data_IF_569253337434
#
_entry.id   IF_569253337434
#
_cell.length_a   1.000
_cell.length_b   1.000
_cell.length_c   1.000
_cell.angle_alpha   90.00
_cell.angle_beta   90.00
_cell.angle_gamma   90.00
#
_symmetry.space_group_name_H-M   'P 1'
#
loop_
_entity.id
_entity.type
_entity.pdbx_description
1 polymer ?
#
# COMPACT_ATOMS: atom_id res chain seq x y z
N UNK A 1 10.09 -29.49 -23.78
CA UNK A 1 8.72 -29.22 -24.36
C UNK A 1 7.85 -28.73 -23.22
N UNK A 2 8.30 -28.81 -22.01
CA UNK A 2 7.73 -27.87 -20.54
C UNK A 2 7.87 -26.90 -20.58
N UNK A 3 8.83 -26.02 -21.07
CA UNK A 3 9.41 -24.89 -20.36
C UNK A 3 8.57 -23.76 -21.28
N UNK A 4 8.18 -23.84 -22.58
CA UNK A 4 7.54 -23.12 -23.22
C UNK A 4 5.64 -22.68 -22.71
N UNK A 5 5.14 -23.64 -22.10
CA UNK A 5 3.86 -23.65 -21.70
C UNK A 5 3.88 -22.96 -20.33
N UNK A 6 4.92 -22.83 -19.76
CA UNK A 6 4.84 -22.58 -18.38
C UNK A 6 5.16 -20.67 -18.16
N UNK A 7 5.79 -20.69 -18.96
CA UNK A 7 6.41 -19.34 -19.82
C UNK A 7 5.15 -18.68 -20.19
N UNK A 8 4.13 -18.88 -21.05
CA UNK A 8 2.95 -18.24 -21.58
C UNK A 8 2.01 -18.00 -20.14
N UNK A 9 1.84 -19.10 -19.70
CA UNK A 9 1.14 -19.36 -18.51
C UNK A 9 1.40 -18.19 -17.32
N UNK A 10 2.64 -17.88 -17.22
CA UNK A 10 3.06 -16.89 -16.13
C UNK A 10 2.69 -15.80 -17.05
N UNK A 11 3.03 -15.52 -17.61
CA UNK A 11 2.48 -14.25 -18.81
C UNK A 11 0.99 -13.91 -18.82
N UNK A 12 0.24 -14.77 -19.31
CA UNK A 12 -0.76 -14.37 -19.12
C UNK A 12 -1.53 -14.08 -17.72
N UNK A 13 -1.13 -15.26 -16.50
CA UNK A 13 -1.80 -14.68 -15.18
C UNK A 13 -1.43 -13.48 -15.00
N UNK A 14 0.33 -13.12 -15.13
CA UNK A 14 0.39 -11.49 -14.93
C UNK A 14 0.00 -10.76 -15.33
N UNK A 15 -0.23 -10.88 -16.90
CA UNK A 15 -0.96 -9.76 -17.65
C UNK A 15 -2.58 -9.43 -17.12
N UNK A 16 -3.18 -10.47 -16.96
CA UNK A 16 -4.58 -10.71 -16.06
C UNK A 16 -4.49 -10.13 -14.47
N UNK A 17 -3.63 -10.13 -13.93
CA UNK A 17 -3.33 -9.63 -12.30
C UNK A 17 -2.99 -8.11 -12.79
N UNK A 18 -2.45 -7.78 -13.68
CA UNK A 18 -2.09 -6.13 -13.77
C UNK A 18 -3.26 -5.60 -14.52
N UNK A 19 -4.24 -6.16 -15.04
CA UNK A 19 -5.07 -5.19 -15.88
C UNK A 19 -6.67 -5.21 -14.78
N UNK A 20 -6.70 -6.27 -13.61
CA UNK A 20 -7.55 -5.89 -12.44
C UNK A 20 -6.68 -4.63 -11.83
N UNK A 21 -5.71 -5.01 -11.40
CA UNK A 21 -4.62 -4.01 -10.51
C UNK A 21 -5.12 -2.60 -11.06
N UNK A 22 -4.95 -2.42 -12.09
CA UNK A 22 -5.22 -1.04 -13.08
C UNK A 22 -6.68 -0.37 -12.94
N UNK A 23 -7.54 -1.32 -12.40
CA UNK A 23 -9.63 -0.61 -12.23
C UNK A 23 -8.92 -0.53 -11.17
N UNK A 24 -8.26 -1.48 -9.68
CA UNK A 24 -8.12 -0.56 -8.92
C UNK A 24 -7.49 0.35 -8.41
N UNK A 25 -6.46 0.93 -9.36
CA UNK A 25 -6.11 2.28 -9.54
C UNK A 25 -6.79 2.98 -9.31
N UNK A 26 -7.81 3.40 -10.86
CA UNK A 26 -8.56 4.01 -11.12
C UNK A 26 -9.51 4.58 -9.69
N UNK A 27 -10.29 3.60 -9.05
CA UNK A 27 -10.79 3.51 -8.23
C UNK A 27 -10.43 4.10 -6.91
N UNK A 28 -9.18 3.59 -6.49
CA UNK A 28 -8.43 4.53 -5.61
C UNK A 28 -8.29 6.03 -6.00
N UNK A 29 -7.96 6.61 -7.07
CA UNK A 29 -7.61 7.44 -7.12
C UNK A 29 -9.27 8.74 -7.45
N UNK A 30 -10.11 8.17 -7.84
CA UNK A 30 -11.45 8.41 -7.79
C UNK A 30 -12.12 8.52 -6.39
N UNK A 31 -11.35 7.76 -4.93
CA UNK A 31 -11.89 7.78 -4.39
C UNK A 31 -11.05 8.87 -3.24
N UNK A 32 -9.55 9.32 -3.47
CA UNK A 32 -9.02 10.47 -3.11
C UNK A 32 -9.75 11.53 -3.61
N UNK A 33 -9.59 11.39 -5.08
CA UNK A 33 -10.26 13.31 -5.57
C UNK A 33 -11.46 13.59 -4.67
N UNK A 34 -12.74 12.38 -4.46
CA UNK A 34 -14.23 12.52 -3.53
C UNK A 34 -13.82 13.04 -2.36
N UNK A 35 -12.63 12.32 -1.29
CA UNK A 35 -12.17 12.40 -0.24
C UNK A 35 -11.70 14.23 -0.41
N UNK A 36 -10.88 14.41 -1.02
CA UNK A 36 -10.50 16.01 -1.19
C UNK A 36 -10.99 17.37 -1.54
N UNK A 37 -12.27 16.95 -2.52
CA UNK A 37 -13.29 17.80 -2.82
C UNK A 37 -14.31 18.08 -1.93
N UNK A 38 -14.60 16.87 -0.88
CA UNK A 38 -16.24 16.84 -0.45
C UNK A 38 -15.24 17.63 0.71
N UNK A 39 -15.80 18.86 0.87
CA UNK A 39 -15.39 19.38 2.49
C UNK A 39 -16.17 19.18 3.48
N UNK A 40 -17.90 18.66 3.43
CA UNK A 40 -18.68 18.09 3.54
C UNK A 40 -18.19 17.41 4.65
N UNK A 41 -17.41 16.07 4.19
CA UNK A 41 -16.95 14.82 4.61
C UNK A 41 -15.98 14.98 5.81
N UNK A 42 -15.36 15.87 6.02
CA UNK A 42 -14.09 15.26 6.51
C UNK A 42 -14.35 15.48 8.16
N UNK A 43 -15.46 14.24 7.84
CA UNK A 43 -14.67 13.24 9.46
C UNK A 43 -13.50 12.36 9.39
N UNK A 44 -13.37 12.36 10.48
CA UNK A 44 -12.19 11.65 10.89
C UNK A 44 -11.85 10.17 10.16
N UNK A 45 -12.82 9.17 9.67
CA UNK A 45 -12.42 8.33 9.63
C UNK A 45 -12.96 8.29 7.59
N UNK A 46 -13.16 9.31 7.05
CA UNK A 46 -13.02 9.96 5.64
C UNK A 46 -11.50 9.88 5.58
N UNK A 47 -10.87 10.82 6.13
CA UNK A 47 -9.55 11.17 6.20
C UNK A 47 -8.52 10.14 6.15
N UNK A 48 -8.78 8.76 7.02
CA UNK A 48 -8.09 7.46 6.77
C UNK A 48 -8.40 6.88 6.00
N UNK A 49 -9.43 7.12 5.17
CA UNK A 49 -9.91 6.54 4.05
C UNK A 49 -9.38 7.31 3.13
N UNK A 50 -9.12 8.57 3.11
CA UNK A 50 -7.82 9.24 1.78
C UNK A 50 -6.67 8.82 1.89
N UNK A 51 -6.10 8.88 3.31
CA UNK A 51 -4.54 8.17 3.60
C UNK A 51 -4.69 6.93 2.67
N UNK A 52 -5.51 6.10 3.04
CA UNK A 52 -5.57 4.04 2.59
C UNK A 52 -5.53 4.44 1.43
N UNK A 53 -6.45 4.93 0.65
CA UNK A 53 -6.79 4.97 -0.60
C UNK A 53 -4.77 5.64 -1.68
N UNK A 54 -4.42 6.57 -0.97
CA UNK A 54 -2.92 7.50 -1.10
C UNK A 54 -2.59 6.45 -0.92
N UNK A 55 -1.88 5.34 0.22
CA UNK A 55 -1.05 4.89 0.29
C UNK A 55 -1.16 3.50 -0.51
N UNK A 56 -2.53 2.88 -1.28
CA UNK A 56 -2.94 1.79 -2.00
C UNK A 56 -2.36 2.21 -3.47
N UNK A 57 -2.37 3.63 -3.84
CA UNK A 57 -1.79 4.05 -5.14
C UNK A 57 -0.24 4.14 -4.58
N UNK A 58 0.68 4.45 -3.80
CA UNK A 58 1.66 4.12 -3.92
C UNK A 58 2.34 2.63 -3.45
N UNK A 59 1.50 1.48 -3.24
CA UNK A 59 1.99 0.12 -3.09
C UNK A 59 1.94 -0.20 -4.78
N UNK A 60 0.96 0.19 -5.26
CA UNK A 60 0.38 -0.42 -6.71
C UNK A 60 1.32 0.19 -7.83
N UNK A 61 2.27 1.25 -7.64
CA UNK A 61 3.41 1.73 -7.98
C UNK A 61 4.80 0.28 -7.83
N UNK A 62 4.43 -0.47 -7.11
CA UNK A 62 5.19 -1.65 -7.27
C UNK A 62 5.11 -2.82 -8.39
N UNK A 63 3.71 -2.63 -8.66
CA UNK A 63 3.88 -3.72 -10.39
C UNK A 63 3.95 -3.25 -11.36
N UNK A 64 4.23 -2.03 -11.49
CA UNK A 64 4.97 -1.15 -12.62
C UNK A 64 6.61 -1.65 -13.41
N UNK A 65 7.15 -2.15 -11.68
CA UNK A 65 8.62 -2.93 -11.71
C UNK A 65 8.71 -3.68 -12.14
N UNK A 66 8.18 -4.79 -11.92
CA UNK A 66 8.52 -6.30 -12.35
C UNK A 66 7.37 -6.52 -14.34
N UNK A 67 6.75 -5.27 -14.37
CA UNK A 67 6.39 -5.35 -16.07
C UNK A 67 7.21 -4.65 -16.32
N UNK A 68 8.08 -3.45 -16.13
CA UNK A 68 9.35 -3.14 -16.70
C UNK A 68 10.12 -3.89 -17.13
N UNK A 69 10.39 -4.87 -16.15
CA UNK A 69 11.40 -5.97 -15.90
C UNK A 69 11.53 -7.35 -16.82
N UNK A 70 9.91 -7.34 -17.24
CA UNK A 70 9.44 -8.78 -17.96
C UNK A 70 9.05 -8.50 -19.18
N UNK A 71 8.63 -7.23 -19.74
CA UNK A 71 8.49 -6.96 -20.91
C UNK A 71 9.70 -6.51 -21.85
N UNK A 72 10.35 -6.00 -21.47
CA UNK A 72 11.94 -5.26 -21.83
C UNK A 72 13.16 -6.33 -21.89
N UNK A 73 12.87 -7.16 -23.05
CA UNK A 73 14.17 -7.95 -23.61
C UNK A 73 15.50 -7.04 -23.52
N UNK A 74 16.28 -7.15 -22.55
CA UNK A 74 17.89 -6.35 -22.79
C UNK A 74 18.08 -5.82 -21.88
N UNK A 75 17.36 -5.55 -20.19
CA UNK A 75 18.01 -5.20 -19.61
C UNK A 75 19.20 -6.13 -18.60
N UNK A 76 20.19 -5.96 -18.59
CA UNK A 76 21.20 -6.75 -17.89
C UNK A 76 21.22 -6.17 -16.41
N UNK A 77 21.69 -7.29 -16.21
CA UNK A 77 22.19 -7.45 -14.21
C UNK A 77 21.79 -5.71 -13.38
N UNK A 78 20.38 -5.29 -12.85
CA UNK A 78 20.16 -4.08 -12.52
C UNK A 78 21.02 -4.68 -11.42
N UNK A 79 21.79 -3.95 -10.38
CA UNK A 79 22.61 -3.57 -9.24
C UNK A 79 21.14 -4.20 -7.74
N UNK A 80 21.01 -5.14 -7.02
CA UNK A 80 19.93 -5.48 -6.28
C UNK A 80 19.80 -4.44 -5.12
N UNK A 81 20.71 -3.45 -5.30
CA UNK A 81 20.51 -2.13 -4.15
C UNK A 81 19.40 -1.07 -4.96
N UNK A 82 19.82 -1.26 -5.75
CA UNK A 82 18.40 -0.32 -6.91
C UNK A 82 17.51 -0.91 -6.55
N UNK A 83 17.28 -2.37 -6.74
CA UNK A 83 15.67 -2.69 -7.06
C UNK A 83 15.26 -2.76 -5.20
N UNK A 84 15.92 -2.80 -4.61
CA UNK A 84 15.75 -2.65 -2.84
C UNK A 84 15.24 -1.30 -2.69
N UNK A 85 16.07 -0.29 -3.13
CA UNK A 85 15.68 1.15 -3.08
C UNK A 85 13.86 1.19 -3.29
N UNK A 86 13.84 0.55 -5.15
CA UNK A 86 12.61 1.41 -5.24
C UNK A 86 11.51 0.10 -4.81
N UNK A 87 11.59 -1.00 -4.45
CA UNK A 87 10.79 -2.13 -3.59
C UNK A 87 10.33 -1.44 -2.33
N UNK A 88 11.29 -0.83 -1.61
CA UNK A 88 11.31 0.10 -0.24
C UNK A 88 9.99 1.01 0.11
N UNK A 89 9.93 1.58 -1.22
CA UNK A 89 8.20 2.60 -1.10
C UNK A 89 7.00 2.11 -0.93
N UNK A 90 6.89 0.86 -2.16
CA UNK A 90 5.80 0.57 -2.38
C UNK A 90 5.35 -0.77 -1.28
N UNK A 91 6.50 -1.34 -0.93
CA UNK A 91 6.63 -2.46 0.60
C UNK A 91 6.22 -1.43 1.61
N UNK A 92 6.56 -0.49 1.92
CA UNK A 92 6.30 0.26 3.03
C UNK A 92 4.82 0.87 3.07
N UNK A 93 4.42 1.27 1.90
CA UNK A 93 2.98 1.05 1.45
C UNK A 93 1.55 -0.08 1.76
N UNK A 94 2.59 -0.82 1.65
CA UNK A 94 1.61 -2.03 1.47
C UNK A 94 1.29 -2.62 3.11
N UNK A 95 2.55 -2.27 3.70
CA UNK A 95 1.87 -2.72 5.07
C UNK A 95 1.76 -1.55 6.05
N UNK A 96 1.42 -0.40 5.44
CA UNK A 96 0.54 0.93 6.03
C UNK A 96 -0.77 0.11 5.57
N UNK A 97 -0.87 -0.13 4.79
CA UNK A 97 -2.79 -0.44 4.15
C UNK A 97 -2.80 -1.33 5.03
N UNK A 98 -2.63 -2.09 5.21
CA UNK A 98 -2.95 -3.24 6.06
C UNK A 98 -3.02 -3.27 7.46
N UNK A 99 -2.49 -2.28 7.97
CA UNK A 99 -2.49 -1.62 9.59
C UNK A 99 -3.72 -0.49 9.38
N UNK A 100 -3.84 0.69 8.36
CA UNK A 100 -4.59 1.15 8.16
C UNK A 100 -6.09 0.65 8.10
N UNK A 101 -6.46 -0.23 7.37
CA UNK A 101 -7.48 -1.05 6.90
C UNK A 101 -8.02 -1.83 8.78
N UNK A 102 -7.30 -2.02 9.36
CA UNK A 102 -7.35 -2.82 10.92
C UNK A 102 -7.86 -1.64 11.54
N UNK A 103 -7.71 -0.35 11.47
CA UNK A 103 -7.71 0.50 11.99
C UNK A 103 -9.24 1.43 11.78
N UNK A 104 -9.59 1.31 10.76
CA UNK A 104 -10.84 1.60 10.17
C UNK A 104 -11.53 0.63 10.33
N UNK A 105 -11.61 -0.45 10.89
CA UNK A 105 -12.28 -1.68 10.91
C UNK A 105 -12.59 -1.75 12.64
N UNK A 106 -11.21 -0.81 13.57
CA UNK A 106 -11.55 -0.89 14.92
C UNK A 106 -12.88 0.46 14.74
N UNK A 107 -12.36 1.71 14.23
CA UNK A 107 -12.87 2.60 14.07
C UNK A 107 -14.50 2.71 13.88
N UNK A 108 -14.75 2.19 13.08
CA UNK A 108 -16.19 1.26 12.67
C UNK A 108 -17.22 0.96 13.67
N UNK A 109 -15.93 -0.28 14.09
CA UNK A 109 -16.60 -1.37 15.10
C UNK A 109 -16.76 -0.31 16.39
N UNK A 110 -16.47 0.64 16.80
CA UNK A 110 -16.14 1.73 18.04
C UNK A 110 -17.62 2.44 17.80
N UNK A 111 -17.64 3.34 16.55
CA UNK A 111 -18.83 4.08 16.81
C UNK A 111 -20.19 3.00 16.80
N UNK A 112 -19.76 1.66 16.37
CA UNK A 112 -21.04 0.80 16.54
C UNK A 112 -21.56 0.48 17.29
N UNK A 113 -20.76 -0.31 18.64
CA UNK A 113 -20.84 -0.68 19.63
C UNK A 113 -20.51 0.93 20.92
N UNK A 114 -19.97 1.11 20.83
CA UNK A 114 -20.10 2.74 21.85
C UNK A 114 -20.36 3.69 21.02
N UNK A 115 -21.31 4.56 21.08
CA UNK A 115 -21.82 5.32 20.11
C UNK A 115 -22.26 6.56 20.89
N UNK A 116 -22.11 6.64 22.43
CA UNK A 116 -21.96 8.07 23.41
C UNK A 116 -20.81 7.92 23.81
N UNK A 117 -19.49 7.36 23.57
CA UNK A 117 -18.12 7.90 23.97
C UNK A 117 -17.33 8.13 22.72
N UNK A 118 -17.58 7.37 21.79
CA UNK A 118 -17.16 8.05 19.96
C UNK A 118 -18.01 9.74 19.80
N UNK A 119 -18.73 9.84 19.96
CA UNK A 119 -19.44 11.26 20.41
C UNK A 119 -18.79 12.07 21.08
N UNK A 120 -18.13 12.05 22.60
CA UNK A 120 -18.09 13.10 23.05
C UNK A 120 -16.32 12.47 23.24
N UNK A 121 -15.69 12.40 22.51
CA UNK A 121 -14.29 12.26 22.02
C UNK A 121 -13.66 13.27 21.09
N UNK A 122 -12.27 13.78 21.91
CA UNK A 122 -11.34 14.68 21.36
C UNK A 122 -10.94 13.79 19.80
N UNK A 123 -11.64 14.43 18.61
CA UNK A 123 -11.31 14.02 17.08
C UNK A 123 -9.31 14.15 17.38
N UNK A 124 -9.23 15.50 16.97
CA UNK A 124 -7.35 15.64 16.96
C UNK A 124 -6.94 14.46 17.45
N UNK A 125 -7.02 14.72 18.35
CA UNK A 125 -5.99 13.32 19.80
C UNK A 125 -5.77 12.08 19.11
N UNK A 126 -7.19 11.69 19.37
CA UNK A 126 -7.52 10.00 18.70
C UNK A 126 -6.96 9.94 17.46
N UNK A 127 -7.01 10.40 16.52
CA UNK A 127 -6.60 10.62 14.85
C UNK A 127 -5.23 10.43 14.79
N UNK A 128 -4.56 11.23 16.05
CA UNK A 128 -2.65 11.11 15.48
C UNK A 128 -2.11 10.22 16.33
N UNK A 129 -3.04 9.38 17.64
CA UNK A 129 -2.31 8.44 17.99
C UNK A 129 -2.69 7.36 17.18
N UNK A 130 -3.83 7.31 16.86
CA UNK A 130 -4.00 6.63 15.66
C UNK A 130 -3.05 6.34 14.55
N UNK A 131 -3.15 7.21 14.10
CA UNK A 131 -1.75 7.46 12.81
C UNK A 131 -0.53 7.03 13.52
N UNK A 132 -0.29 7.37 14.72
CA UNK A 132 1.18 7.21 14.94
C UNK A 132 1.39 5.68 15.54
N UNK A 133 0.02 4.95 15.99
CA UNK A 133 0.25 3.37 16.08
C UNK A 133 0.64 2.92 14.80
N UNK A 134 -0.79 3.08 13.73
CA UNK A 134 -0.49 2.86 12.51
C UNK A 134 1.30 2.76 11.67
N UNK A 135 1.41 4.18 11.92
CA UNK A 135 3.07 3.92 11.43
C UNK A 135 4.57 2.90 11.96
N UNK A 136 3.67 2.93 13.26
CA UNK A 136 4.93 2.33 13.85
C UNK A 136 5.47 0.90 13.36
N UNK A 137 4.40 0.10 12.89
CA UNK A 137 4.52 -0.98 12.72
C UNK A 137 5.73 -1.42 10.66
N UNK A 138 5.12 -0.36 10.22
CA UNK A 138 5.52 -0.06 8.69
C UNK A 138 7.00 0.39 9.10
N UNK A 139 7.61 1.53 9.92
CA UNK A 139 8.50 1.34 10.37
C UNK A 139 9.45 0.49 11.46
N UNK A 140 9.14 -0.22 11.78
CA UNK A 140 10.12 -1.35 12.40
C UNK A 140 10.18 -2.77 11.17
N UNK A 141 9.16 -2.96 10.28
CA UNK A 141 9.22 -3.57 9.52
C UNK A 141 10.22 -2.95 8.01
N UNK A 142 10.34 -1.78 8.31
CA UNK A 142 11.39 -1.04 7.25
C UNK A 142 12.91 -0.82 7.96
N UNK A 143 13.13 -1.13 8.93
CA UNK A 143 14.48 -0.69 9.86
C UNK A 143 14.70 -2.51 9.70
N UNK A 144 14.18 -3.43 10.22
CA UNK A 144 14.19 -4.76 10.01
C UNK A 144 14.78 -5.13 8.20
N UNK A 145 14.05 -4.57 7.12
CA UNK A 145 14.26 -4.74 5.65
C UNK A 145 15.55 -4.38 5.51
N UNK A 146 15.92 -2.78 5.83
CA UNK A 146 17.12 -2.10 5.42
C UNK A 146 18.39 -2.96 6.39
N UNK A 147 18.06 -3.51 7.74
CA UNK A 147 19.30 -3.67 8.22
C UNK A 147 19.73 -5.41 7.36
N UNK A 148 18.51 -5.82 7.39
CA UNK A 148 19.44 -7.33 6.46
C UNK A 148 19.61 -6.53 4.89
N UNK A 149 19.05 -5.50 4.28
CA UNK A 149 19.61 -5.40 3.28
C UNK A 149 21.40 -4.97 3.23
N UNK A 150 21.84 -4.19 4.54
CA UNK A 150 22.96 -3.59 4.32
C UNK A 150 23.58 -4.68 4.61
N UNK A 151 23.37 -6.07 5.12
CA UNK A 151 24.06 -7.17 5.62
C UNK A 151 24.79 -7.70 4.93
N UNK A 152 23.93 -8.40 3.43
CA UNK A 152 24.12 -8.84 2.54
C UNK A 152 23.97 -8.15 1.01
N UNK A 153 24.97 -7.48 0.53
CA UNK A 153 24.76 -6.26 -0.40
C UNK A 153 25.46 -7.30 -1.56
N UNK A 154 26.31 -8.49 -1.55
CA UNK A 154 26.36 -9.15 -2.40
C UNK A 154 25.96 -10.56 -2.99
N UNK A 155 25.62 -11.39 -2.42
CA UNK A 155 24.89 -12.39 -2.78
C UNK A 155 24.01 -12.43 -3.49
#
# INVERSE_FOLDING_TARGET
MTDDSQSTIAKTVFAINTGVDQIGTVLFGVLIFITVKQKRLHGNCHLLLGIYGFCNLLSKIQILLPFILFMLPGYGKIPRLYCALIQIIPIGGCMNVYSLMLIIGIDRMLAIFLPIWYSTRSEKHYLKIIYLVSLSFPLIFLGFVINTTIQDPFL
#
